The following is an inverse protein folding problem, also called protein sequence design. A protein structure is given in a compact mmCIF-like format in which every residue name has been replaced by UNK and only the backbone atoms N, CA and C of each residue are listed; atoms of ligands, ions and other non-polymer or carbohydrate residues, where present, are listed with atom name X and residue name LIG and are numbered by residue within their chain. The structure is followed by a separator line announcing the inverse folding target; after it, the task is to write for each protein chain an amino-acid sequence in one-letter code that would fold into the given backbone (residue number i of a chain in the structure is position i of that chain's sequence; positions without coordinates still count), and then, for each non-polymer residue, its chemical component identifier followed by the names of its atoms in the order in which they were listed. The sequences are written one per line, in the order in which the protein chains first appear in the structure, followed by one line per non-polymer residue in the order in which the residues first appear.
data_IF_331765545373
#
_entry.id   IF_331765545373
#
_cell.length_a   1.000
_cell.length_b   1.000
_cell.length_c   1.000
_cell.angle_alpha   90.00
_cell.angle_beta   90.00
_cell.angle_gamma   90.00
#
_symmetry.space_group_name_H-M   'P 1'
#
loop_
_entity.id
_entity.type
_entity.pdbx_description
1 polymer ?
#
# COMPACT_ATOMS: atom_id res chain seq x y z
N UNK A 1 17.23 15.15 -17.81
CA UNK A 1 17.01 13.90 -17.57
C UNK A 1 15.39 14.02 -17.68
N UNK A 2 14.73 13.59 -18.74
CA UNK A 2 13.40 14.13 -18.06
C UNK A 2 12.62 12.52 -18.11
N UNK A 3 13.34 11.84 -17.69
CA UNK A 3 12.28 10.34 -17.26
C UNK A 3 12.01 10.48 -15.99
N UNK A 4 11.25 10.44 -14.63
CA UNK A 4 11.08 9.81 -13.83
C UNK A 4 11.43 8.50 -13.43
N UNK A 5 12.12 8.23 -12.25
CA UNK A 5 11.87 6.73 -11.63
C UNK A 5 10.66 6.02 -12.40
N UNK A 6 11.01 4.84 -12.72
CA UNK A 6 9.83 3.79 -12.82
C UNK A 6 9.77 3.22 -11.58
N UNK A 7 7.85 3.31 -11.59
CA UNK A 7 7.61 2.15 -9.98
C UNK A 7 8.28 0.93 -10.03
N UNK A 8 8.04 0.66 -9.12
CA UNK A 8 8.88 -0.66 -8.73
C UNK A 8 7.76 -2.11 -9.20
N UNK A 9 8.54 -2.70 -10.15
CA UNK A 9 7.37 -3.72 -10.69
C UNK A 9 7.75 -4.96 -10.32
N UNK A 10 8.43 -5.28 -8.77
CA UNK A 10 9.11 -6.58 -7.87
C UNK A 10 8.24 -7.32 -7.69
N UNK A 11 7.52 -8.61 -8.59
CA UNK A 11 6.10 -9.26 -8.25
C UNK A 11 6.54 -9.71 -6.71
N UNK A 12 5.41 -9.45 -5.93
CA UNK A 12 5.40 -9.98 -4.53
C UNK A 12 4.60 -11.59 -4.67
N UNK A 13 5.20 -12.00 -4.18
CA UNK A 13 4.40 -13.08 -3.69
C UNK A 13 3.42 -13.96 -2.41
N UNK A 14 1.95 -13.85 -3.18
CA UNK A 14 1.09 -14.22 -1.42
C UNK A 14 0.71 -15.65 -2.03
N UNK A 15 0.23 -16.17 -0.23
CA UNK A 15 0.06 -17.64 0.07
C UNK A 15 -1.16 -17.55 0.28
N UNK A 16 -2.43 -17.90 -0.57
CA UNK A 16 -4.02 -17.64 -0.10
C UNK A 16 -4.51 -18.76 -0.22
N UNK A 17 -5.63 -19.32 1.11
CA UNK A 17 -6.03 -20.65 1.39
C UNK A 17 -7.80 -20.24 0.83
N UNK A 18 -8.17 -20.80 -0.05
CA UNK A 18 -9.10 -21.02 -0.90
C UNK A 18 -10.51 -22.07 -0.48
N UNK A 19 -11.86 -21.74 0.06
CA UNK A 19 -12.88 -22.46 0.15
C UNK A 19 -12.73 -23.31 -1.07
N UNK A 20 -13.25 -24.61 -1.01
CA UNK A 20 -13.33 -25.55 -2.08
C UNK A 20 -14.50 -25.19 -2.97
N UNK A 21 -15.65 -24.44 -2.51
CA UNK A 21 -16.69 -23.95 -3.52
C UNK A 21 -15.76 -22.55 -4.50
N UNK A 22 -15.48 -21.74 -3.82
CA UNK A 22 -14.24 -21.11 -4.71
C UNK A 22 -13.24 -21.22 -5.61
N UNK A 23 -12.89 -22.40 -5.19
CA UNK A 23 -11.81 -22.95 -6.02
C UNK A 23 -12.39 -23.68 -7.10
N UNK A 24 -13.23 -24.79 -7.21
CA UNK A 24 -14.17 -24.99 -7.84
C UNK A 24 -14.54 -24.01 -9.17
N UNK A 25 -15.27 -22.74 -8.70
CA UNK A 25 -16.14 -21.86 -9.49
C UNK A 25 -14.79 -21.32 -10.31
N UNK A 26 -13.72 -21.10 -9.62
CA UNK A 26 -12.26 -20.70 -10.27
C UNK A 26 -12.06 -21.82 -11.60
N UNK A 27 -12.03 -22.45 -11.10
CA UNK A 27 -11.42 -23.65 -12.44
C UNK A 27 -12.13 -24.13 -13.11
N UNK A 28 -13.66 -23.87 -13.27
CA UNK A 28 -14.59 -23.37 -14.54
C UNK A 28 -14.58 -22.27 -14.75
N UNK A 29 -14.08 -21.17 -14.34
CA UNK A 29 -13.87 -20.28 -14.80
C UNK A 29 -13.01 -19.92 -15.57
N UNK A 30 -11.85 -20.93 -15.79
CA UNK A 30 -10.46 -20.94 -16.21
C UNK A 30 -10.89 -21.79 -17.76
N UNK A 31 -11.75 -22.44 -17.45
CA UNK A 31 -12.66 -23.46 -18.76
C UNK A 31 -13.13 -22.91 -19.28
N UNK A 32 -14.25 -21.94 -19.04
CA UNK A 32 -14.97 -20.65 -20.06
C UNK A 32 -14.22 -19.94 -20.49
N UNK A 33 -12.95 -19.30 -19.84
CA UNK A 33 -11.85 -18.73 -19.98
C UNK A 33 -11.16 -19.24 -21.98
N UNK A 34 -10.67 -20.84 -21.81
CA UNK A 34 -10.28 -21.79 -22.61
C UNK A 34 -11.45 -21.56 -23.98
N UNK A 35 -12.19 -21.98 -23.52
CA UNK A 35 -13.47 -21.88 -24.83
C UNK A 35 -13.67 -20.91 -25.38
N UNK A 36 -13.49 -19.50 -24.65
CA UNK A 36 -13.56 -18.00 -25.01
C UNK A 36 -12.94 -17.83 -26.40
N UNK A 37 -11.30 -18.21 -25.59
CA UNK A 37 -9.96 -17.76 -26.24
C UNK A 37 -9.44 -18.36 -26.81
N UNK A 38 -9.35 -19.80 -26.68
CA UNK A 38 -8.63 -20.76 -26.84
C UNK A 38 -7.58 -21.16 -26.81
N UNK A 39 -7.42 -20.21 -25.28
CA UNK A 39 -5.81 -20.72 -25.04
C UNK A 39 -6.26 -21.23 -23.21
N UNK A 40 -5.82 -22.29 -22.68
CA UNK A 40 -5.89 -22.43 -21.31
C UNK A 40 -4.75 -21.96 -20.25
N UNK A 41 -5.48 -21.09 -19.75
CA UNK A 41 -4.60 -20.82 -18.82
C UNK A 41 -4.98 -21.30 -16.92
N UNK A 42 -4.01 -21.01 -16.41
CA UNK A 42 -4.05 -22.02 -14.68
C UNK A 42 -4.83 -21.20 -14.19
N UNK A 43 -5.29 -21.33 -13.08
CA UNK A 43 -6.40 -20.31 -12.18
C UNK A 43 -5.17 -19.72 -11.58
N UNK A 44 -3.84 -20.02 -10.93
CA UNK A 44 -2.78 -18.93 -10.67
C UNK A 44 -2.70 -17.79 -11.29
N UNK A 45 -2.72 -18.38 -12.93
CA UNK A 45 -2.32 -16.82 -13.87
C UNK A 45 -3.16 -16.09 -14.06
N UNK A 46 -4.60 -16.58 -13.90
CA UNK A 46 -5.67 -15.53 -14.47
C UNK A 46 -6.12 -14.71 -13.32
N UNK A 47 -5.91 -15.48 -11.17
CA UNK A 47 -6.08 -14.80 -10.58
C UNK A 47 -5.71 -13.12 -10.49
N UNK A 48 -4.15 -12.75 -10.40
CA UNK A 48 -3.85 -11.61 -10.95
C UNK A 48 -4.59 -10.12 -11.46
N UNK A 49 -4.96 -10.60 -12.78
CA UNK A 49 -5.58 -9.77 -13.48
C UNK A 49 -7.08 -10.47 -12.81
N UNK A 50 -7.62 -10.90 -12.20
CA UNK A 50 -9.27 -11.22 -12.00
C UNK A 50 -9.60 -9.47 -10.88
N UNK A 51 -8.16 -9.81 -10.17
CA UNK A 51 -8.51 -8.74 -8.84
C UNK A 51 -7.70 -7.44 -9.01
N UNK A 52 -6.97 -7.39 -10.46
CA UNK A 52 -6.28 -5.70 -10.98
C UNK A 52 -8.03 -5.30 -11.61
N UNK A 53 -8.92 -6.01 -12.39
CA UNK A 53 -9.73 -5.74 -12.24
C UNK A 53 -11.22 -5.77 -11.75
N UNK A 54 -11.55 -6.54 -10.61
CA UNK A 54 -12.14 -5.86 -9.61
C UNK A 54 -11.69 -4.80 -8.38
N UNK A 55 -10.68 -4.59 -8.45
CA UNK A 55 -10.02 -3.23 -7.64
C UNK A 55 -10.11 -1.76 -8.90
N UNK A 56 -10.32 -2.06 -9.74
CA UNK A 56 -10.15 -0.87 -10.70
C UNK A 56 -11.84 -1.01 -10.97
N UNK A 57 -12.53 -1.73 -10.74
CA UNK A 57 -14.27 -1.73 -10.83
C UNK A 57 -15.03 -0.89 -9.54
N UNK A 58 -14.07 -0.85 -8.23
CA UNK A 58 -14.56 -0.75 -7.45
C UNK A 58 -14.52 0.44 -7.27
N UNK A 59 -15.56 1.34 -6.88
CA UNK A 59 -15.48 2.94 -7.64
C UNK A 59 -15.27 3.94 -5.61
N UNK A 60 -15.73 3.04 -4.63
CA UNK A 60 -15.31 3.23 -3.56
C UNK A 60 -13.87 3.08 -2.95
N UNK A 61 -13.31 1.87 -3.43
CA UNK A 61 -11.87 1.82 -3.19
C UNK A 61 -11.13 2.87 -4.01
N UNK A 62 -11.40 3.11 -5.01
CA UNK A 62 -11.05 3.96 -6.14
C UNK A 62 -10.84 5.43 -5.25
N UNK A 63 -12.14 6.07 -4.57
CA UNK A 63 -12.57 7.31 -4.27
C UNK A 63 -11.80 7.07 -2.75
N UNK A 64 -11.38 6.04 -1.72
CA UNK A 64 -10.83 6.07 -0.86
C UNK A 64 -9.35 6.25 -1.22
N UNK A 65 -8.64 5.40 -2.27
CA UNK A 65 -7.28 5.66 -2.53
C UNK A 65 -7.01 7.24 -2.71
N UNK A 66 -8.17 7.83 -3.58
CA UNK A 66 -7.82 9.40 -4.05
C UNK A 66 -7.85 9.80 -2.82
N UNK A 67 -8.58 9.45 -1.88
CA UNK A 67 -8.96 10.74 -0.68
C UNK A 67 -7.94 10.67 0.87
N UNK A 68 -7.55 9.14 0.97
CA UNK A 68 -6.58 9.18 1.51
C UNK A 68 -5.41 8.42 1.48
N UNK A 69 -4.46 9.39 1.06
CA UNK A 69 -2.79 9.35 -0.03
C UNK A 69 -2.31 8.39 0.84
N UNK A 70 -2.77 6.99 0.07
CA UNK A 70 -1.16 6.21 -0.02
C UNK A 70 -1.17 6.84 -1.37
N UNK A 71 0.53 8.12 -1.02
CA UNK A 71 1.17 8.09 -2.27
C UNK A 71 1.59 6.66 -2.82
N UNK A 72 1.58 6.13 -3.78
CA UNK A 72 2.75 4.93 -4.19
C UNK A 72 3.69 5.84 -4.21
N UNK A 73 4.25 6.12 -3.29
CA UNK A 73 5.79 6.43 -3.50
C UNK A 73 6.23 5.03 -2.73
N UNK A 74 7.05 4.58 -4.46
CA UNK A 74 8.23 3.90 -3.73
C UNK A 74 9.51 4.52 -3.06
N UNK A 75 9.87 3.67 -2.01
CA UNK A 75 10.98 3.96 -1.35
C UNK A 75 10.91 5.71 -0.83
N UNK A 76 10.27 5.68 0.46
CA UNK A 76 10.45 6.71 1.52
C UNK A 76 11.14 5.90 2.75
N UNK A 77 12.58 6.20 2.48
CA UNK A 77 13.63 5.70 3.40
C UNK A 77 13.26 6.29 4.66
N UNK A 78 13.54 5.73 5.88
CA UNK A 78 13.40 6.37 7.09
C UNK A 78 13.42 7.53 7.61
N UNK A 79 12.61 8.40 7.82
CA UNK A 79 12.85 9.96 8.52
C UNK A 79 13.02 9.82 9.84
N UNK A 80 14.43 9.97 10.32
CA UNK A 80 14.78 10.19 11.63
C UNK A 80 13.78 10.96 12.44
N UNK A 81 13.44 11.07 13.20
CA UNK A 81 12.50 12.25 14.55
C UNK A 81 14.32 12.99 14.63
N UNK A 82 14.27 13.77 14.06
CA UNK A 82 15.43 15.02 14.55
C UNK A 82 14.25 15.68 15.77
N UNK A 83 15.23 15.33 17.63
CA UNK A 83 14.69 15.26 17.91
C UNK A 83 14.78 17.16 18.65
N UNK A 84 14.67 17.81 18.37
CA UNK A 84 14.62 19.35 19.09
C UNK A 84 14.76 19.37 20.34
N UNK A 85 15.91 19.60 20.93
CA UNK A 85 15.97 20.02 22.46
C UNK A 85 15.78 21.28 22.62
N UNK A 86 14.74 21.03 23.46
CA UNK A 86 14.77 22.54 24.51
C UNK A 86 15.85 22.50 25.32
N UNK A 87 16.30 23.59 24.67
CA UNK A 87 17.25 24.04 26.27
C UNK A 87 16.52 24.65 27.38
N UNK A 88 16.93 24.05 28.41
CA UNK A 88 16.17 24.02 30.04
C UNK A 88 17.34 24.78 30.31
N UNK A 89 17.15 26.04 30.63
CA UNK A 89 17.77 27.05 31.57
C UNK A 89 17.65 27.60 32.77
N UNK A 90 17.95 26.64 33.64
CA UNK A 90 17.99 26.72 35.25
C UNK A 90 19.01 28.12 35.49
N UNK A 91 18.22 29.02 35.98
CA UNK A 91 19.00 30.38 36.85
C UNK A 91 18.59 30.38 38.68
N UNK A 92 18.84 30.02 39.09
CA UNK A 92 18.71 30.45 40.33
C UNK A 92 19.26 31.93 41.58
N UNK A 93 18.54 32.69 41.79
CA UNK A 93 19.10 33.67 42.05
C UNK A 93 17.61 35.04 42.26
N UNK A 94 17.20 35.11 43.80
CA UNK A 94 17.76 35.26 45.29
C UNK A 94 18.14 36.34 45.50
N UNK A 95 17.28 37.47 45.68
CA UNK A 95 18.14 38.84 46.03
C UNK A 95 16.84 39.33 47.11
N UNK A 96 17.08 39.10 48.50
CA UNK A 96 15.96 40.58 49.59
C UNK A 96 16.23 41.52 49.23
N UNK A 97 15.19 42.31 49.39
CA UNK A 97 15.31 43.69 49.79
C UNK A 97 14.34 44.19 50.26
N UNK A 98 14.26 44.53 51.91
CA UNK A 98 13.34 45.29 52.34
C UNK A 98 12.90 47.04 51.87
N UNK A 99 12.23 47.87 52.30
CA UNK A 99 12.54 49.17 51.97
C UNK A 99 11.15 49.53 51.19
N UNK A 100 10.12 50.44 51.95
CA UNK A 100 9.86 50.93 52.82
C UNK A 100 8.32 51.42 53.56
#
# INVERSE_FOLDING_TARGET
MKLAKLPDRTPVKMNVVLTPGLAQRLRKYADFYAETYGIKEEVGELIPFMLEAFLDGDADFRRACRAGGVKDTPDAAPRTPQVHRTRKGQDLGGESSRKD
#
